data_IF_314238980309
#
_entry.id   IF_314238980309
#
_cell.length_a   1.000
_cell.length_b   1.000
_cell.length_c   1.000
_cell.angle_alpha   90.00
_cell.angle_beta   90.00
_cell.angle_gamma   90.00
#
_symmetry.space_group_name_H-M   'P 1'
#
loop_
_entity.id
_entity.type
_entity.pdbx_description
1 polymer ?
#
# COMPACT_ATOMS: atom_id res chain seq x y z
N UNK A 1 5.73 45.09 8.29
CA UNK A 1 6.25 43.65 8.24
C UNK A 1 6.11 42.82 8.34
N UNK A 2 4.64 42.14 7.79
CA UNK A 2 3.44 41.04 8.38
C UNK A 2 3.43 39.94 7.11
N UNK A 3 4.07 40.26 6.06
CA UNK A 3 4.43 39.58 4.94
C UNK A 3 4.67 38.21 4.94
N UNK A 4 5.97 38.14 5.91
CA UNK A 4 7.03 36.87 5.61
C UNK A 4 6.53 35.66 6.50
N UNK A 5 5.60 35.93 7.28
CA UNK A 5 5.19 34.94 8.63
C UNK A 5 4.26 34.18 7.54
N UNK A 6 3.50 35.02 6.58
CA UNK A 6 2.15 34.37 5.70
C UNK A 6 2.53 33.66 4.69
N UNK A 7 3.43 34.14 4.01
CA UNK A 7 4.26 33.25 2.64
C UNK A 7 5.10 31.80 3.29
N UNK A 8 5.62 31.81 4.30
CA UNK A 8 6.55 31.20 4.93
C UNK A 8 5.69 30.03 5.49
N UNK A 9 4.01 30.12 6.08
CA UNK A 9 3.15 29.65 6.35
C UNK A 9 2.69 28.74 5.27
N UNK A 10 2.55 29.39 4.32
CA UNK A 10 1.62 29.41 2.81
C UNK A 10 2.29 27.70 2.04
N UNK A 11 3.66 28.17 1.97
CA UNK A 11 4.58 27.30 1.27
C UNK A 11 4.73 25.74 2.00
N UNK A 12 4.98 26.45 3.51
CA UNK A 12 4.77 24.90 4.30
C UNK A 12 3.56 24.26 4.08
N UNK A 13 2.12 24.71 3.82
CA UNK A 13 1.05 24.25 4.06
C UNK A 13 1.25 23.39 2.55
N UNK A 14 1.50 24.24 1.62
CA UNK A 14 1.45 23.66 -0.18
C UNK A 14 2.55 22.11 0.20
N UNK A 15 3.67 22.24 0.81
CA UNK A 15 4.34 20.92 0.74
C UNK A 15 3.82 20.11 1.77
N UNK A 16 3.30 20.03 2.78
CA UNK A 16 2.67 19.15 3.13
C UNK A 16 1.00 18.33 2.52
N UNK A 17 0.65 19.31 1.88
CA UNK A 17 -0.51 18.38 1.27
C UNK A 17 0.01 17.78 0.00
N UNK A 18 0.89 18.27 -1.00
CA UNK A 18 1.88 17.67 -2.13
C UNK A 18 2.02 16.40 -1.87
N UNK A 19 3.12 15.97 0.08
CA UNK A 19 2.94 14.80 0.45
C UNK A 19 2.01 14.29 0.19
N UNK A 20 0.85 14.83 1.45
CA UNK A 20 -0.02 13.87 1.81
C UNK A 20 -0.77 13.37 0.62
N UNK A 21 -0.77 14.24 -0.09
CA UNK A 21 -1.70 13.93 -1.39
C UNK A 21 -0.76 12.28 -2.33
N UNK A 22 0.36 12.84 -2.43
CA UNK A 22 1.13 11.40 -2.57
C UNK A 22 1.07 10.12 -2.00
N UNK A 23 1.46 10.59 -0.57
CA UNK A 23 0.92 9.02 0.43
C UNK A 23 -0.66 8.52 -0.12
N UNK A 24 -1.65 9.63 -0.19
CA UNK A 24 -2.77 8.60 -0.50
C UNK A 24 -2.84 8.03 -1.73
N UNK A 25 -2.05 8.96 -2.80
CA UNK A 25 -1.94 8.01 -4.09
C UNK A 25 -1.79 6.84 -4.12
N UNK A 26 -0.51 6.76 -3.62
CA UNK A 26 0.14 5.37 -3.08
C UNK A 26 -0.84 4.71 -2.67
N UNK A 27 -1.10 5.01 -1.51
CA UNK A 27 -2.30 3.79 -0.83
C UNK A 27 -3.73 3.83 -1.72
N UNK A 28 -3.88 4.30 -2.19
CA UNK A 28 -5.10 4.29 -3.37
C UNK A 28 -4.61 3.52 -4.31
N UNK A 29 -3.78 3.26 -5.10
CA UNK A 29 -3.06 2.47 -5.79
C UNK A 29 -3.18 1.03 -5.33
N UNK A 30 -2.29 0.92 -3.73
CA UNK A 30 -2.16 -0.25 -3.51
C UNK A 30 -3.55 -0.95 -3.37
N UNK A 31 -4.69 -0.33 -3.25
CA UNK A 31 -6.04 -0.82 -2.96
C UNK A 31 -6.37 -1.42 -4.39
N UNK A 32 -5.94 -0.59 -5.35
CA UNK A 32 -6.41 -1.11 -6.61
C UNK A 32 -5.62 -1.94 -6.99
N UNK A 33 -4.22 -2.37 -6.74
CA UNK A 33 -3.76 -3.39 -7.10
C UNK A 33 -4.40 -4.92 -6.73
N UNK A 34 -4.38 -4.58 -5.49
CA UNK A 34 -5.34 -5.52 -4.56
C UNK A 34 -6.54 -5.77 -5.07
N UNK A 35 -7.73 -5.02 -5.27
CA UNK A 35 -8.76 -5.27 -6.13
C UNK A 35 -8.70 -6.07 -7.48
N UNK A 36 -7.25 -5.58 -8.12
CA UNK A 36 -7.19 -6.07 -9.41
C UNK A 36 -6.93 -7.65 -9.28
N UNK A 37 -6.68 -8.22 -8.17
CA UNK A 37 -6.40 -9.58 -8.36
C UNK A 37 -7.54 -10.65 -8.47
N UNK A 38 -6.93 -10.96 -10.51
CA UNK A 38 -8.06 -11.81 -11.02
C UNK A 38 -8.02 -13.29 -10.43
N UNK A 39 -8.59 -13.85 -10.03
CA UNK A 39 -8.41 -15.56 -9.88
C UNK A 39 -9.84 -16.69 -10.78
N UNK A 40 -9.84 -17.78 -10.31
CA UNK A 40 -10.90 -18.17 -11.07
C UNK A 40 -10.51 -19.42 -10.51
N UNK A 41 -11.53 -20.17 -10.00
CA UNK A 41 -11.53 -21.58 -8.64
C UNK A 41 -12.82 -22.44 -8.76
N UNK A 42 -12.87 -23.58 -8.85
CA UNK A 42 -13.91 -24.26 -8.38
C UNK A 42 -13.44 -24.54 -7.22
N UNK A 43 -14.07 -24.33 -5.77
CA UNK A 43 -14.00 -25.06 -4.76
C UNK A 43 -12.76 -25.25 -4.18
N UNK A 44 -11.82 -26.57 -3.99
CA UNK A 44 -10.95 -26.94 -3.10
C UNK A 44 -9.32 -25.94 -4.48
N UNK A 45 -9.49 -25.61 -5.74
CA UNK A 45 -8.62 -25.67 -6.70
C UNK A 45 -8.54 -23.98 -7.24
N UNK A 46 -7.95 -23.01 -7.11
CA UNK A 46 -7.62 -21.85 -6.98
C UNK A 46 -6.58 -21.63 -7.92
N UNK A 47 -6.59 -20.58 -9.25
CA UNK A 47 -5.43 -20.44 -9.92
C UNK A 47 -5.32 -19.01 -10.23
N UNK A 48 -5.04 -17.90 -9.70
CA UNK A 48 -4.69 -16.81 -10.48
C UNK A 48 -4.30 -16.71 -11.74
N UNK A 49 -4.68 -15.37 -11.80
CA UNK A 49 -4.41 -15.61 -14.14
C UNK A 49 -3.49 -14.01 -13.94
N UNK A 50 -2.91 -13.46 -12.81
CA UNK A 50 -2.18 -12.23 -13.17
C UNK A 50 -1.19 -12.35 -12.11
N UNK A 51 0.00 -12.35 -11.85
CA UNK A 51 1.30 -12.76 -11.43
C UNK A 51 1.94 -11.33 -10.85
N UNK A 52 1.91 -10.22 -11.78
CA UNK A 52 2.43 -8.93 -11.58
C UNK A 52 2.36 -8.23 -10.48
N UNK A 53 0.84 -8.05 -10.03
CA UNK A 53 0.36 -7.75 -8.99
C UNK A 53 1.35 -7.43 -7.67
N UNK A 54 1.99 -8.65 -7.82
CA UNK A 54 2.85 -8.38 -6.37
C UNK A 54 4.41 -7.72 -6.43
N UNK A 55 4.52 -7.75 -7.80
CA UNK A 55 5.63 -6.67 -8.16
C UNK A 55 5.33 -5.39 -7.41
N UNK A 56 3.99 -5.01 -8.35
CA UNK A 56 3.55 -3.42 -8.39
C UNK A 56 3.62 -3.19 -6.64
N UNK A 57 3.37 -4.20 -5.66
CA UNK A 57 3.06 -3.92 -4.38
C UNK A 57 4.09 -3.70 -3.78
N UNK A 58 5.12 -4.37 -3.98
CA UNK A 58 6.81 -4.44 -3.69
C UNK A 58 7.05 -2.71 -4.03
N UNK A 59 7.15 -2.68 -5.23
CA UNK A 59 7.11 -0.93 -5.92
C UNK A 59 6.32 -0.31 -5.49
N UNK A 60 5.41 -0.32 -4.55
CA UNK A 60 5.00 0.88 -3.63
C UNK A 60 5.13 0.86 -2.36
N UNK A 61 5.53 -0.40 -2.50
CA UNK A 61 6.20 -0.10 -0.57
C UNK A 61 7.52 0.34 -0.91
N UNK A 62 8.13 0.24 -1.84
CA UNK A 62 9.67 0.95 -1.75
C UNK A 62 9.62 2.33 -2.02
N UNK A 63 8.40 2.72 -2.73
CA UNK A 63 7.79 4.41 -2.83
C UNK A 63 7.76 4.79 -1.54
N UNK A 64 6.93 4.25 -0.60
CA UNK A 64 6.43 4.60 0.61
C UNK A 64 7.26 4.54 1.68
N UNK A 65 8.47 3.51 1.42
CA UNK A 65 9.75 3.90 2.15
C UNK A 65 10.58 5.09 2.07
N UNK A 66 10.39 4.95 1.04
CA UNK A 66 11.71 6.40 0.88
C UNK A 66 11.32 7.74 1.00
N UNK A 67 9.41 7.88 1.16
CA UNK A 67 8.78 8.97 1.55
C UNK A 67 8.94 8.94 2.90
N UNK A 68 9.70 7.85 3.82
CA UNK A 68 10.09 7.77 5.44
C UNK A 68 8.41 7.25 5.82
N UNK A 69 7.75 6.29 5.33
CA UNK A 69 6.65 5.79 5.79
C UNK A 69 6.76 4.67 5.96
N UNK A 70 8.11 4.42 7.14
CA UNK A 70 8.33 2.83 7.59
C UNK A 70 7.21 2.00 7.60
N UNK A 71 6.14 2.22 8.63
CA UNK A 71 5.34 1.73 8.71
C UNK A 71 4.44 0.92 8.17
N UNK A 72 3.96 1.89 6.71
CA UNK A 72 3.06 1.77 5.78
C UNK A 72 4.05 0.79 4.62
N UNK A 73 5.02 1.23 3.99
CA UNK A 73 5.81 0.52 3.17
C UNK A 73 6.05 -0.82 3.60
N UNK A 74 6.69 -1.19 5.02
CA UNK A 74 6.57 -2.38 5.50
C UNK A 74 4.67 -3.53 5.33
N UNK A 75 4.41 -3.14 5.59
CA UNK A 75 2.63 -3.50 5.41
C UNK A 75 2.44 -3.95 3.95
N UNK A 76 2.24 -2.76 3.05
CA UNK A 76 2.35 -3.22 1.77
C UNK A 76 3.41 -4.28 1.11
N UNK A 77 4.35 -4.40 1.72
CA UNK A 77 5.74 -5.12 1.51
C UNK A 77 4.81 -6.09 1.88
N UNK A 78 4.20 -6.89 3.24
CA UNK A 78 4.24 -7.78 3.61
C UNK A 78 2.64 -8.61 2.63
N UNK A 79 1.71 -7.46 2.36
CA UNK A 79 0.74 -7.64 1.60
C UNK A 79 1.01 -8.62 0.61
N UNK A 80 2.32 -8.06 -0.48
CA UNK A 80 2.86 -8.77 -1.43
C UNK A 80 3.83 -9.89 -1.31
N UNK A 81 4.13 -9.70 -0.27
CA UNK A 81 4.36 -11.26 0.23
C UNK A 81 3.55 -12.63 0.34
N UNK A 82 2.68 -12.17 1.11
CA UNK A 82 1.79 -12.51 1.05
C UNK A 82 0.81 -13.03 -0.04
N UNK A 83 0.93 -12.29 -1.09
CA UNK A 83 0.30 -12.34 -2.35
C UNK A 83 1.13 -13.44 -3.46
N UNK A 84 2.05 -13.54 -2.84
CA UNK A 84 3.75 -14.83 -3.83
C UNK A 84 3.02 -15.62 -2.87
N UNK A 85 3.01 -15.79 -2.00
CA UNK A 85 3.08 -16.87 -0.74
C UNK A 85 1.70 -17.24 -1.19
N UNK A 86 0.21 -16.83 -1.54
CA UNK A 86 -0.90 -17.57 -1.68
C UNK A 86 -0.81 -17.95 -3.79
N UNK A 87 -0.15 -17.11 -4.84
CA UNK A 87 0.19 -17.58 -6.05
C UNK A 87 1.11 -18.75 -5.81
N UNK A 88 1.92 -18.99 -4.80
CA UNK A 88 2.94 -20.39 -4.72
C UNK A 88 1.74 -21.56 -4.26
N UNK A 89 0.93 -21.42 -3.23
CA UNK A 89 -0.26 -22.18 -2.75
C UNK A 89 -1.04 -22.50 -3.54
N UNK A 90 -1.48 -21.50 -4.68
CA UNK A 90 -2.73 -22.07 -5.52
C UNK A 90 -1.59 -22.74 -6.79
N UNK A 91 -0.51 -22.59 -7.29
CA UNK A 91 0.11 -23.84 -7.81
C UNK A 91 0.23 -24.90 -7.75
N UNK A 92 0.43 -25.21 -6.28
CA UNK A 92 0.14 -26.47 -5.65
C UNK A 92 -1.01 -27.16 -5.41
N UNK A 93 -2.02 -26.32 -5.86
CA UNK A 93 -3.61 -27.38 -5.84
C UNK A 93 -4.22 -26.88 -4.52
N UNK A 94 -3.81 -26.63 -3.49
CA UNK A 94 -4.42 -26.35 -2.03
C UNK A 94 -4.39 -25.22 -1.47
N UNK A 95 -5.57 -24.32 -2.19
CA UNK A 95 -5.98 -23.20 -2.03
C UNK A 95 -7.33 -23.71 -2.15
N UNK A 96 -8.12 -23.10 -1.40
CA UNK A 96 -9.81 -22.65 -1.33
C UNK A 96 -9.98 -21.48 -2.06
N UNK A 97 -10.85 -21.27 -2.78
CA UNK A 97 -11.34 -19.76 -3.25
C UNK A 97 -11.59 -18.90 -2.44
N UNK A 98 -12.44 -19.51 -1.15
CA UNK A 98 -13.19 -18.33 0.00
C UNK A 98 -12.07 -18.43 0.99
N UNK A 99 -10.90 -19.13 1.11
CA UNK A 99 -9.54 -18.57 1.58
C UNK A 99 -8.78 -17.54 0.97
N UNK A 100 -8.62 -17.36 -0.20
CA UNK A 100 -8.19 -16.58 -1.01
C UNK A 100 -9.72 -15.13 -1.20
N UNK A 101 -10.12 -15.71 -1.30
CA UNK A 101 -11.21 -14.14 -0.79
C UNK A 101 -10.76 -13.26 0.25
N UNK A 102 -11.24 -14.34 1.67
CA UNK A 102 -11.28 -13.95 3.09
C UNK A 102 -9.23 -13.17 3.25
N UNK A 103 -8.56 -13.47 2.34
CA UNK A 103 -6.94 -12.95 2.40
C UNK A 103 -7.29 -11.40 2.00
N UNK A 104 -7.90 -11.51 0.42
CA UNK A 104 -7.86 -10.50 -0.01
C UNK A 104 -8.85 -9.14 0.45
N UNK A 105 -9.66 -9.72 1.34
CA UNK A 105 -11.06 -8.65 1.93
C UNK A 105 -9.60 -8.11 3.33
N UNK A 106 -8.48 -8.77 3.84
CA UNK A 106 -8.04 -8.72 4.74
C UNK A 106 -7.10 -7.10 4.47
N UNK A 107 -6.19 -8.00 3.39
CA UNK A 107 -5.38 -7.28 2.55
C UNK A 107 -5.89 -5.51 2.35
N UNK A 108 -6.91 -5.72 1.87
CA UNK A 108 -7.80 -4.53 1.64
C UNK A 108 -7.99 -3.69 3.06
N UNK A 109 -8.70 -4.22 3.82
CA UNK A 109 -8.77 -4.02 5.02
C UNK A 109 -7.38 -3.12 5.98
N UNK A 110 -6.20 -3.99 5.46
CA UNK A 110 -5.03 -3.57 6.43
C UNK A 110 -4.37 -2.30 5.47
N UNK A 111 -4.65 -1.69 4.34
CA UNK A 111 -4.19 -1.16 3.34
C UNK A 111 -4.85 0.01 3.58
N UNK A 112 -7.03 0.05 4.21
CA UNK A 112 -7.44 1.18 4.36
C UNK A 112 -6.71 1.87 5.63
N UNK A 113 -6.31 0.99 6.67
CA UNK A 113 -6.03 1.49 7.82
C UNK A 113 -4.21 2.06 7.93
N UNK A 114 -3.52 2.10 7.18
CA UNK A 114 -2.43 2.46 6.80
C UNK A 114 -2.47 4.43 7.07
N UNK A 115 -1.65 4.65 8.03
CA UNK A 115 -1.69 6.33 8.24
C UNK A 115 -0.40 6.56 7.69
N UNK A 116 -0.23 7.76 7.44
CA UNK A 116 1.06 8.64 7.20
C UNK A 116 1.59 8.57 8.72
N UNK A 117 3.49 8.31 8.69
CA UNK A 117 4.11 8.73 10.13
C UNK A 117 4.04 9.50 10.48
N UNK A 118 3.85 9.99 11.33
CA UNK A 118 4.05 11.41 12.35
C UNK A 118 4.79 12.11 11.75
N UNK A 119 5.94 11.66 11.73
CA UNK A 119 7.20 12.75 11.82
C UNK A 119 7.40 13.13 10.46
N UNK A 120 6.20 13.22 9.37
CA UNK A 120 5.91 13.61 7.93
C UNK A 120 5.25 15.01 8.37
N UNK A 121 4.70 15.58 10.22
CA UNK A 121 3.98 16.36 10.05
C UNK A 121 5.04 17.73 10.80
N UNK A 122 6.27 17.22 10.92
CA UNK A 122 7.48 17.74 11.46
C UNK A 122 7.73 19.33 10.42
N UNK A 123 8.38 20.09 10.93
CA UNK A 123 9.06 20.59 10.39
C UNK A 123 10.51 21.01 9.77
N UNK A 124 11.19 20.72 11.24
CA UNK A 124 12.14 19.75 11.67
C UNK A 124 12.55 18.64 11.82
N UNK A 125 13.02 18.10 10.58
CA UNK A 125 13.66 16.18 10.64
C UNK A 125 14.76 16.14 11.87
N UNK A 126 13.69 15.79 12.86
CA UNK A 126 14.75 15.33 14.29
C UNK A 126 15.31 13.87 13.47
N UNK A 127 16.46 13.27 13.85
CA UNK A 127 16.76 12.41 13.43
C UNK A 127 17.05 10.99 14.76
#
# INVERSE_FOLDING_TARGET
MALAPGTVAGYYSGLLMAKLSKFNALKYEALRVVRSINYVGDGPRTQILRSDKAEDLHLIASELLSLRHKAAGMMVMDVGNGLLDAIAACENSNYSVEKLQAQISDWQKQIREIKPSKRFFLPWGQI
#
